data_IF_831265033881
#
_entry.id   IF_831265033881
#
_cell.length_a   1.000
_cell.length_b   1.000
_cell.length_c   1.000
_cell.angle_alpha   90.00
_cell.angle_beta   90.00
_cell.angle_gamma   90.00
#
_symmetry.space_group_name_H-M   'P 1'
#
loop_
_entity.id
_entity.type
_entity.pdbx_description
1 polymer ?
#
# COMPACT_ATOMS: atom_id res chain seq x y z
N UNK A 1 -8.00 17.97 -5.13
CA UNK A 1 -7.02 17.42 -3.96
C UNK A 1 -5.60 16.85 -4.92
N UNK A 2 -5.07 17.38 -4.28
CA UNK A 2 -3.95 16.84 -5.36
C UNK A 2 -3.00 15.31 -4.70
N UNK A 3 -3.31 14.08 -4.93
CA UNK A 3 -3.22 12.88 -3.92
C UNK A 3 -2.33 11.71 -5.05
N UNK A 4 -1.31 11.69 -4.90
CA UNK A 4 -0.91 10.07 -5.48
C UNK A 4 -0.32 9.33 -4.82
N UNK A 5 -0.63 8.37 -4.94
CA UNK A 5 -0.15 6.61 -4.35
C UNK A 5 1.46 7.04 -4.17
N UNK A 6 1.53 6.63 -2.79
CA UNK A 6 2.66 6.51 -2.30
C UNK A 6 3.38 5.16 -2.10
N UNK A 7 2.33 3.92 -1.32
CA UNK A 7 2.88 2.43 -1.26
C UNK A 7 1.64 1.39 -0.68
N UNK A 8 2.06 0.62 -1.10
CA UNK A 8 1.40 -0.69 -0.72
C UNK A 8 1.81 -1.20 0.67
N UNK A 9 1.38 -1.23 1.81
CA UNK A 9 1.99 -2.36 3.27
C UNK A 9 1.59 -3.41 3.06
N UNK A 10 2.75 -4.23 3.08
CA UNK A 10 2.69 -6.02 3.47
C UNK A 10 3.18 -6.23 4.53
N UNK A 11 2.19 -6.76 5.12
CA UNK A 11 2.75 -7.54 6.51
C UNK A 11 3.35 -9.14 6.33
N UNK A 12 4.46 -9.20 7.00
CA UNK A 12 4.92 -10.51 7.17
C UNK A 12 5.98 -10.59 8.35
N UNK A 13 6.03 -11.71 8.81
CA UNK A 13 6.84 -11.84 10.17
C UNK A 13 8.21 -11.43 9.85
N UNK A 14 8.72 -11.79 8.66
CA UNK A 14 9.84 -12.02 8.14
C UNK A 14 10.30 -10.53 7.12
N UNK A 15 10.68 -9.32 7.10
CA UNK A 15 10.59 -8.51 5.93
C UNK A 15 11.82 -8.94 5.34
N UNK A 16 12.70 -9.51 5.83
CA UNK A 16 13.95 -9.51 5.09
C UNK A 16 13.91 -10.59 4.35
N UNK A 17 13.25 -11.67 4.16
CA UNK A 17 13.16 -12.95 3.12
C UNK A 17 12.57 -11.87 2.39
N UNK A 18 11.58 -11.42 2.00
CA UNK A 18 10.60 -10.41 1.08
C UNK A 18 11.69 -9.71 0.28
N UNK A 19 12.53 -9.42 1.01
CA UNK A 19 13.31 -8.24 0.50
C UNK A 19 14.54 -9.09 0.06
N UNK A 20 15.13 -10.15 0.10
CA UNK A 20 15.83 -10.85 -0.36
C UNK A 20 15.50 -11.31 -1.63
N UNK A 21 14.08 -11.78 -1.67
CA UNK A 21 13.44 -12.80 -2.95
C UNK A 21 13.70 -11.49 -3.81
N UNK A 22 13.09 -9.85 -3.75
CA UNK A 22 12.93 -9.02 -4.26
C UNK A 22 15.08 -8.74 -5.16
N UNK A 23 15.98 -8.85 -3.73
CA UNK A 23 17.14 -8.81 -4.33
C UNK A 23 17.39 -10.02 -5.81
N UNK A 24 17.11 -11.14 -5.14
CA UNK A 24 17.66 -12.38 -6.08
C UNK A 24 17.17 -11.93 -7.31
N UNK A 25 15.70 -11.56 -8.14
CA UNK A 25 15.57 -11.03 -9.20
C UNK A 25 15.88 -10.16 -9.37
N UNK A 26 16.58 -8.96 -8.77
CA UNK A 26 17.76 -8.50 -9.26
C UNK A 26 17.40 -6.74 -8.79
N UNK A 27 16.15 -6.77 -7.98
CA UNK A 27 15.59 -5.35 -7.16
C UNK A 27 16.58 -4.80 -6.55
N UNK A 28 17.11 -3.64 -6.10
CA UNK A 28 17.28 -2.54 -5.56
C UNK A 28 16.69 -2.89 -4.24
N UNK A 29 16.26 -3.80 -3.19
CA UNK A 29 15.60 -3.48 -2.16
C UNK A 29 16.63 -3.33 -0.69
N UNK A 30 15.85 -2.91 0.29
CA UNK A 30 16.41 -2.33 1.50
C UNK A 30 16.15 -2.64 2.99
N UNK A 31 16.78 -2.60 3.74
CA UNK A 31 16.11 -2.09 5.08
C UNK A 31 15.55 -0.74 4.79
N UNK A 32 14.61 -0.95 5.47
CA UNK A 32 14.22 0.59 5.83
C UNK A 32 14.43 0.92 7.53
N UNK A 33 14.12 0.61 8.04
CA UNK A 33 14.61 1.04 9.35
C UNK A 33 13.56 0.58 10.93
N UNK A 34 13.62 0.71 11.81
CA UNK A 34 12.62 0.40 12.92
C UNK A 34 11.94 1.83 13.50
N UNK A 35 10.77 1.23 13.90
CA UNK A 35 9.77 2.38 14.13
C UNK A 35 9.19 1.83 15.72
N UNK A 36 10.86 2.28 16.62
CA UNK A 36 11.14 1.98 18.47
C UNK A 36 9.51 2.27 18.32
N UNK A 37 8.83 3.54 18.56
CA UNK A 37 7.27 3.54 19.12
C UNK A 37 6.47 2.80 18.77
N UNK A 38 6.56 1.87 18.37
CA UNK A 38 5.54 1.02 17.65
C UNK A 38 5.86 -0.59 17.80
N UNK A 39 7.45 -0.30 18.18
CA UNK A 39 7.38 -2.17 17.94
C UNK A 39 7.46 -2.94 16.59
N UNK A 40 7.69 -2.19 15.45
CA UNK A 40 8.00 -2.82 14.12
C UNK A 40 9.15 -2.21 13.22
N UNK A 41 9.17 -2.67 12.41
CA UNK A 41 10.42 -2.78 11.03
C UNK A 41 10.02 -2.63 9.94
N UNK A 42 10.88 -2.16 9.10
CA UNK A 42 10.52 -2.83 7.87
C UNK A 42 11.62 -2.59 6.74
N UNK A 43 11.27 -2.98 5.37
CA UNK A 43 12.17 -3.35 4.05
C UNK A 43 11.49 -2.57 3.27
N UNK A 44 12.45 -2.49 1.98
CA UNK A 44 11.74 -1.53 1.21
C UNK A 44 11.93 -1.68 0.01
N UNK A 45 11.12 -1.43 -1.40
CA UNK A 45 11.84 -1.69 -2.69
C UNK A 45 11.03 -0.42 -3.26
N UNK A 46 11.79 0.83 -3.63
CA UNK A 46 10.92 1.85 -4.35
C UNK A 46 11.00 1.32 -5.97
N UNK A 47 10.52 2.53 -6.14
CA UNK A 47 9.82 2.28 -8.01
C UNK A 47 9.67 4.10 -8.39
N UNK A 48 9.90 4.65 -9.35
CA UNK A 48 9.71 5.84 -10.30
C UNK A 48 8.74 6.27 -9.36
N UNK A 49 8.77 7.58 -9.29
CA UNK A 49 7.98 8.74 -8.76
C UNK A 49 7.60 8.57 -7.59
N UNK A 50 8.64 8.18 -6.55
CA UNK A 50 8.35 7.93 -4.71
C UNK A 50 7.44 6.72 -4.50
N UNK A 51 6.88 5.92 -5.20
CA UNK A 51 5.95 4.95 -4.97
C UNK A 51 7.30 3.47 -4.37
N UNK A 52 6.36 2.91 -3.67
CA UNK A 52 7.34 1.88 -2.82
C UNK A 52 6.22 0.69 -2.38
N UNK A 53 7.31 -0.34 -2.28
CA UNK A 53 6.64 -1.89 -1.29
C UNK A 53 7.23 -1.63 -0.04
N UNK A 54 6.00 -1.36 1.39
CA UNK A 54 6.81 -1.75 2.39
C UNK A 54 6.32 -2.90 3.04
N UNK A 55 7.57 -3.43 2.91
CA UNK A 55 7.51 -4.93 3.84
C UNK A 55 7.58 -4.86 5.41
N UNK A 56 6.74 -5.07 5.97
CA UNK A 56 6.53 -4.52 7.40
C UNK A 56 6.49 -5.74 8.57
N UNK A 57 7.04 -5.76 9.69
CA UNK A 57 7.61 -6.64 10.52
C UNK A 57 7.43 -6.32 11.54
N UNK A 58 7.42 -7.25 13.44
CA UNK A 58 7.14 -7.01 14.26
C UNK A 58 8.65 -7.34 14.81
N UNK A 59 9.49 -6.23 15.40
CA UNK A 59 10.45 -6.54 16.80
C UNK A 59 9.76 -6.80 18.16
N UNK A 60 8.75 -6.04 18.29
CA UNK A 60 8.10 -6.32 19.68
C UNK A 60 6.28 -5.94 19.39
N UNK A 61 6.56 -7.48 19.45
CA UNK A 61 4.54 -7.90 19.13
C UNK A 61 3.86 -7.08 20.21
N UNK A 62 4.34 -7.18 21.68
CA UNK A 62 3.79 -6.53 22.58
C UNK A 62 3.25 -5.26 23.26
N UNK A 63 4.59 -4.35 22.19
CA UNK A 63 4.37 -3.08 22.31
C UNK A 63 3.30 -2.42 20.69
N UNK A 64 3.64 -3.69 20.04
CA UNK A 64 2.86 -2.95 19.00
C UNK A 64 1.23 -3.55 19.20
N UNK A 65 0.91 -4.38 19.80
CA UNK A 65 -0.99 -4.96 20.44
C UNK A 65 -1.20 -3.33 20.85
N UNK A 66 -0.40 -2.75 21.93
CA UNK A 66 -0.93 -1.49 22.69
C UNK A 66 -0.48 -0.13 21.74
N UNK A 67 -0.15 0.47 20.70
CA UNK A 67 -0.06 0.59 19.99
C UNK A 67 -1.10 1.65 19.70
N UNK A 68 -1.47 2.83 20.16
CA UNK A 68 -2.57 3.79 19.66
C UNK A 68 -2.72 4.15 18.24
N UNK A 69 -1.41 3.50 17.43
CA UNK A 69 -1.54 4.11 15.78
C UNK A 69 -2.58 2.92 14.92
N UNK A 70 -3.34 3.51 14.35
CA UNK A 70 -4.41 2.66 13.38
C UNK A 70 -4.03 2.00 12.24
N UNK A 71 -2.92 2.17 11.72
CA UNK A 71 -2.17 1.28 10.79
C UNK A 71 -1.82 -0.07 11.63
N UNK A 72 -0.70 0.02 13.07
CA UNK A 72 -0.34 -0.87 13.30
C UNK A 72 -1.08 -1.96 13.82
N UNK A 73 -2.20 -1.16 15.05
CA UNK A 73 -3.43 -2.07 15.23
C UNK A 73 -4.14 -2.90 14.39
N UNK A 74 -3.99 -2.25 12.70
CA UNK A 74 -5.01 -3.06 11.75
C UNK A 74 -3.94 -4.30 11.58
N UNK A 75 -2.94 -4.25 11.13
CA UNK A 75 -1.37 -4.52 11.01
C UNK A 75 -1.53 -5.99 11.92
N UNK A 76 -1.64 -5.38 13.53
CA UNK A 76 -1.76 -6.75 14.71
C UNK A 76 -3.21 -7.43 14.22
N UNK A 77 -4.51 -6.68 13.95
CA UNK A 77 -5.51 -7.68 13.64
C UNK A 77 -5.64 -8.46 12.69
N UNK A 78 -4.71 -7.81 11.24
CA UNK A 78 -4.50 -8.68 9.97
C UNK A 78 -3.31 -10.30 10.56
N UNK A 79 -2.46 -9.80 11.27
CA UNK A 79 -1.51 -11.40 11.84
C UNK A 79 -2.20 -11.88 12.51
N UNK A 80 -2.94 -12.02 12.88
CA UNK A 80 -4.07 -13.50 13.40
C UNK A 80 -4.50 -13.56 12.17
N UNK A 81 -5.14 -13.21 11.17
CA UNK A 81 -5.32 -13.86 9.58
C UNK A 81 -4.72 -14.10 8.54
N UNK A 82 -3.37 -13.76 8.83
CA UNK A 82 -2.28 -14.37 7.84
C UNK A 82 -1.20 -13.22 7.15
N UNK A 83 -0.23 -13.71 6.89
CA UNK A 83 0.91 -12.97 6.06
C UNK A 83 0.20 -12.08 4.66
N UNK A 84 0.36 -11.01 4.44
CA UNK A 84 -0.03 -10.54 3.25
C UNK A 84 -0.10 -9.21 2.83
N UNK A 85 -0.52 -8.75 1.83
CA UNK A 85 -0.98 -7.29 1.77
C UNK A 85 -2.11 -6.54 2.93
N UNK A 86 -1.81 -5.26 3.69
CA UNK A 86 -2.64 -5.37 4.54
C UNK A 86 -3.20 -3.44 3.82
N UNK A 87 -2.67 -2.49 3.61
CA UNK A 87 -3.07 -1.27 3.36
C UNK A 87 -2.54 -0.84 2.43
N UNK A 88 -3.19 0.15 1.87
CA UNK A 88 -2.76 1.26 0.68
C UNK A 88 -2.66 2.63 1.06
N UNK A 89 -1.55 3.41 1.09
CA UNK A 89 -0.84 4.46 1.21
C UNK A 89 -0.91 5.73 0.21
N UNK A 90 -1.82 7.10 -0.05
CA UNK A 90 -1.63 8.03 -0.28
C UNK A 90 -0.85 9.22 0.14
N UNK A 91 0.13 9.65 -0.74
CA UNK A 91 0.48 11.41 0.21
C UNK A 91 -0.34 12.02 -1.09
N UNK A 92 0.21 13.31 0.37
CA UNK A 92 -0.34 15.18 -0.13
C UNK A 92 0.71 15.61 0.29
N UNK A 93 0.43 17.19 0.08
CA UNK A 93 1.52 17.95 1.05
C UNK A 93 0.30 18.82 1.50
N UNK A 94 -0.58 18.74 1.50
CA UNK A 94 -1.80 19.26 2.65
C UNK A 94 -2.81 18.52 2.93
N UNK A 95 -2.20 17.77 4.10
CA UNK A 95 -3.37 16.91 5.20
C UNK A 95 -4.35 17.68 5.59
N UNK A 96 -4.36 18.94 5.95
CA UNK A 96 -5.89 19.54 6.24
C UNK A 96 -6.57 19.80 5.66
N UNK A 97 -6.20 20.07 3.86
CA UNK A 97 -6.93 19.60 3.16
C UNK A 97 -7.93 18.47 2.88
N UNK A 98 -6.79 17.47 2.73
CA UNK A 98 -7.52 16.01 2.90
C UNK A 98 -8.43 15.86 4.07
N UNK A 99 -8.00 16.28 5.43
CA UNK A 99 -9.24 16.13 6.55
C UNK A 99 -10.58 17.29 6.19
N UNK A 100 -10.51 18.40 5.70
CA UNK A 100 -11.69 18.75 5.23
C UNK A 100 -12.43 17.99 3.76
N UNK A 101 -11.77 17.72 2.86
CA UNK A 101 -12.19 17.01 1.72
C UNK A 101 -12.95 15.75 2.75
N UNK A 102 -12.42 15.30 3.40
CA UNK A 102 -12.70 13.61 3.62
C UNK A 102 -14.23 14.04 4.72
N UNK A 103 -14.37 15.29 5.57
CA UNK A 103 -15.46 15.95 6.42
C UNK A 103 -16.49 16.33 5.32
N UNK A 104 -16.41 16.67 4.22
CA UNK A 104 -17.34 17.41 3.48
C UNK A 104 -18.03 16.05 2.59
N UNK A 105 -17.14 14.60 2.81
CA UNK A 105 -17.99 13.53 2.33
C UNK A 105 -18.85 12.92 3.11
N UNK A 106 -18.88 13.66 4.78
CA UNK A 106 -19.28 12.99 5.78
C UNK A 106 -18.97 11.71 6.33
N UNK A 107 -17.16 11.52 5.93
CA UNK A 107 -16.59 10.62 6.55
C UNK A 107 -15.72 10.98 8.05
N UNK A 108 -15.45 9.90 8.37
CA UNK A 108 -15.13 11.13 9.88
C UNK A 108 -13.28 10.67 9.74
N UNK A 109 -12.59 11.53 9.48
CA UNK A 109 -11.21 11.57 10.11
C UNK A 109 -10.61 10.88 11.18
N UNK A 110 -9.41 10.36 11.56
CA UNK A 110 -8.99 9.37 12.74
C UNK A 110 -7.19 10.36 12.56
N UNK A 111 -6.30 10.60 13.58
CA UNK A 111 -5.10 11.76 12.74
C UNK A 111 -5.32 13.36 12.90
N UNK A 112 -4.36 13.69 12.51
CA UNK A 112 -2.99 13.14 11.66
C UNK A 112 -2.41 12.40 12.75
N UNK A 113 -1.44 11.45 13.11
CA UNK A 113 -0.80 11.02 14.23
C UNK A 113 0.72 11.04 13.40
N UNK A 114 1.79 11.69 14.02
CA UNK A 114 3.36 11.89 13.96
C UNK A 114 3.64 10.42 13.68
N UNK A 115 4.73 10.29 12.74
CA UNK A 115 5.77 9.49 12.66
C UNK A 115 6.95 9.58 12.15
N UNK A 116 8.11 8.82 12.86
CA UNK A 116 9.64 9.33 12.42
C UNK A 116 10.19 7.84 12.39
N UNK A 117 11.20 7.97 11.94
CA UNK A 117 11.75 6.70 11.83
C UNK A 117 13.07 7.08 11.45
N UNK A 118 14.50 6.77 11.78
CA UNK A 118 16.04 7.01 11.96
C UNK A 118 16.04 5.98 11.01
N UNK A 119 17.15 6.04 10.02
CA UNK A 119 17.57 5.39 8.61
C UNK A 119 18.56 5.43 8.96
N UNK A 120 19.48 4.07 8.45
CA UNK A 120 21.09 3.47 8.91
C UNK A 120 22.01 4.71 8.68
N UNK A 121 22.14 5.85 7.80
CA UNK A 121 22.92 6.86 7.93
C UNK A 121 22.61 7.45 8.82
N UNK A 122 21.60 7.48 10.16
CA UNK A 122 21.16 8.78 11.12
C UNK A 122 20.24 9.44 10.67
N UNK A 123 20.02 9.75 9.38
CA UNK A 123 18.69 10.61 8.99
C UNK A 123 17.31 10.31 9.76
N UNK A 124 16.82 11.18 10.52
CA UNK A 124 15.56 10.94 10.91
C UNK A 124 14.27 11.86 9.28
N UNK A 125 13.92 10.56 9.19
CA UNK A 125 12.53 10.77 8.84
C UNK A 125 11.31 11.16 9.50
N UNK A 126 10.37 12.25 9.17
CA UNK A 126 8.87 12.11 9.88
C UNK A 126 7.89 12.81 8.80
N UNK A 127 6.39 12.27 9.24
CA UNK A 127 5.37 12.11 8.11
C UNK A 127 4.25 12.03 9.60
N UNK A 128 3.26 12.37 8.67
CA UNK A 128 1.65 12.52 9.64
C UNK A 128 1.38 11.42 8.95
N UNK A 129 0.46 10.82 9.74
CA UNK A 129 -0.52 9.80 8.72
C UNK A 129 -1.70 10.47 9.06
N UNK A 130 -2.92 10.28 8.22
CA UNK A 130 -4.38 10.35 8.22
C UNK A 130 -5.40 8.88 8.37
N UNK A 131 -5.88 8.91 8.47
CA UNK A 131 -7.26 7.46 8.40
C UNK A 131 -8.33 7.76 8.45
N UNK A 132 -9.67 7.14 8.31
CA UNK A 132 -10.63 7.31 7.72
C UNK A 132 -11.19 6.13 8.46
N UNK A 133 -12.35 6.96 9.60
CA UNK A 133 -13.03 5.67 10.50
C UNK A 133 -13.77 4.82 9.33
N UNK A 134 -13.95 3.39 9.43
CA UNK A 134 -14.34 2.82 8.63
C UNK A 134 -15.34 2.07 9.62
N UNK A 135 -16.56 2.41 9.43
CA UNK A 135 -18.17 1.56 10.13
C UNK A 135 -19.02 0.27 9.86
N UNK A 136 -17.76 0.18 8.57
CA UNK A 136 -18.93 -0.88 7.68
C UNK A 136 -17.37 -2.13 7.50
N UNK A 137 -17.20 -3.07 7.76
CA UNK A 137 -16.01 -4.36 7.47
C UNK A 137 -16.51 -4.98 6.68
N UNK A 138 -17.94 -4.58 6.10
CA UNK A 138 -17.98 -5.39 4.53
C UNK A 138 -17.39 -5.27 3.29
N UNK A 139 -17.06 -4.34 3.10
CA UNK A 139 -16.39 -3.33 1.79
C UNK A 139 -14.71 -2.97 2.66
N UNK A 140 -14.20 -3.03 0.94
CA UNK A 140 -13.09 -2.62 0.78
C UNK A 140 -12.38 -1.60 1.68
N UNK A 141 -11.26 -1.79 2.14
CA UNK A 141 -10.37 -0.51 3.52
C UNK A 141 -10.40 0.56 2.80
N UNK A 142 -10.56 1.77 3.46
CA UNK A 142 -10.33 2.76 3.24
C UNK A 142 -8.54 3.00 2.72
N UNK A 143 -8.42 3.55 2.01
CA UNK A 143 -6.52 3.32 2.23
C UNK A 143 -6.39 4.97 3.52
N UNK A 144 -4.64 5.17 3.91
CA UNK A 144 -5.00 6.37 4.65
C UNK A 144 -3.49 6.99 3.58
N UNK A 145 -3.88 8.25 4.15
CA UNK A 145 -3.08 9.51 3.18
C UNK A 145 -2.32 9.65 4.51
N UNK A 146 -0.64 9.99 4.03
CA UNK A 146 0.52 10.39 4.67
C UNK A 146 0.99 11.59 3.80
N UNK A 147 1.30 12.58 4.58
CA UNK A 147 2.25 13.84 4.26
C UNK A 147 3.55 13.56 4.78
N UNK A 148 4.38 13.71 3.95
CA UNK A 148 5.91 13.83 4.65
C UNK A 148 6.33 15.07 5.57
N UNK A 149 7.35 15.40 6.08
CA UNK A 149 8.60 16.15 6.69
C UNK A 149 9.02 16.82 5.46
N UNK A 150 9.49 16.50 4.34
CA UNK A 150 10.38 16.82 4.08
C UNK A 150 9.43 17.06 2.21
N UNK A 151 9.42 17.69 1.67
CA UNK A 151 9.32 18.41 0.16
C UNK A 151 9.60 17.12 -0.76
N UNK A 152 8.58 16.74 -1.80
CA UNK A 152 8.76 15.80 -2.97
C UNK A 152 9.76 15.85 -3.81
N UNK A 153 10.42 16.90 -3.76
CA UNK A 153 11.94 17.07 -4.50
C UNK A 153 12.86 16.98 -3.75
N UNK A 154 13.08 17.21 -2.52
CA UNK A 154 14.03 16.66 -1.81
C UNK A 154 14.03 14.78 -1.40
N UNK A 155 12.97 14.93 -1.33
CA UNK A 155 12.61 13.01 -1.35
C UNK A 155 13.01 12.57 -2.14
N UNK A 156 12.37 12.71 -3.78
CA UNK A 156 12.91 12.50 -5.00
C UNK A 156 14.20 11.76 -5.73
N UNK A 157 15.44 13.51 -4.77
CA UNK A 157 16.48 13.54 -5.13
C UNK A 157 16.97 12.35 -4.21
N UNK A 158 17.03 12.40 -3.05
CA UNK A 158 17.24 10.98 -2.08
C UNK A 158 17.08 9.47 -2.28
N UNK A 159 15.91 9.47 -2.84
CA UNK A 159 15.62 8.25 -3.52
C UNK A 159 16.24 7.61 -4.67
N UNK A 160 16.17 8.69 -6.01
CA UNK A 160 16.99 8.32 -6.98
C UNK A 160 17.92 7.35 -7.14
N UNK A 161 19.00 7.12 -6.33
CA UNK A 161 19.42 5.80 -6.23
C UNK A 161 19.30 4.63 -5.92
N UNK A 162 17.88 4.63 -4.87
CA UNK A 162 17.18 3.41 -4.52
C UNK A 162 16.09 2.79 -5.52
N UNK A 163 15.80 3.43 -6.82
CA UNK A 163 14.96 3.37 -7.51
C UNK A 163 15.72 3.04 -8.96
N UNK A 164 16.65 3.00 -9.10
CA UNK A 164 17.82 2.07 -9.58
C UNK A 164 17.54 0.28 -9.62
N UNK A 165 17.58 -0.42 -10.70
CA UNK A 165 17.55 -1.40 -10.39
C UNK A 165 18.44 -2.63 -11.30
N UNK A 166 19.16 -3.63 -11.10
CA UNK A 166 20.09 -4.90 -12.04
C UNK A 166 19.11 -5.01 -12.94
N UNK A 167 18.09 -4.89 -13.19
CA UNK A 167 16.80 -5.37 -14.20
C UNK A 167 16.27 -4.41 -14.76
N UNK A 168 16.85 -2.96 -14.67
CA UNK A 168 16.05 -1.96 -15.08
C UNK A 168 15.51 -0.80 -14.02
N UNK A 169 14.40 -0.11 -14.80
CA UNK A 169 13.64 0.95 -14.35
C UNK A 169 12.71 0.49 -14.21
N UNK A 170 11.62 -0.36 -13.61
CA UNK A 170 10.29 -0.65 -13.14
C UNK A 170 9.76 0.17 -13.12
N UNK A 171 8.21 -0.22 -12.73
CA UNK A 171 7.12 0.44 -12.40
C UNK A 171 6.08 -0.06 -11.32
N UNK A 172 5.46 0.48 -10.43
CA UNK A 172 4.54 0.06 -9.66
C UNK A 172 3.10 0.27 -10.84
N UNK A 173 2.58 -0.28 -11.07
CA UNK A 173 1.63 0.06 -12.36
C UNK A 173 0.30 0.47 -11.96
N UNK A 174 -0.22 -1.13 -10.68
CA UNK A 174 -1.69 -1.32 -10.22
C UNK A 174 -1.49 -1.80 -9.09
N UNK A 175 -2.79 -1.88 -8.21
CA UNK A 175 -2.78 -2.55 -7.01
C UNK A 175 -4.50 -3.65 -7.07
N UNK A 176 -4.22 -4.48 -7.30
CA UNK A 176 -5.53 -5.82 -7.09
C UNK A 176 -6.06 -5.47 -5.57
N UNK A 177 -7.26 -5.74 -5.39
CA UNK A 177 -7.98 -5.41 -4.49
C UNK A 177 -8.96 -6.68 -4.70
N UNK A 178 -8.93 -7.26 -3.46
CA UNK A 178 -10.17 -8.18 -3.68
C UNK A 178 -10.99 -8.06 -2.67
N UNK A 179 -12.63 -7.93 -3.48
CA UNK A 179 -13.67 -7.62 -2.88
C UNK A 179 -14.81 -8.63 -2.43
N UNK A 180 -15.62 -8.25 -1.81
CA UNK A 180 -17.04 -8.81 -1.36
C UNK A 180 -18.06 -8.33 -2.42
N UNK A 181 -18.08 -7.47 -2.16
CA UNK A 181 -18.67 -6.11 -2.75
C UNK A 181 -18.42 -5.49 -4.04
N UNK A 182 -18.23 -5.80 -5.18
CA UNK A 182 -17.65 -4.75 -6.20
C UNK A 182 -18.17 -3.14 -6.15
N UNK A 183 -19.45 -3.25 -6.04
CA UNK A 183 -20.39 -1.48 -6.38
C UNK A 183 -20.44 -1.07 -5.62
N UNK A 184 -20.13 -1.56 -4.01
CA UNK A 184 -20.37 -1.05 -2.88
C UNK A 184 -18.75 -0.43 -2.59
N UNK A 185 -17.84 -0.98 -3.02
CA UNK A 185 -16.27 -1.08 -2.80
C UNK A 185 -15.88 0.17 -4.09
N UNK A 186 -16.26 0.09 -5.04
CA UNK A 186 -16.46 0.95 -6.14
C UNK A 186 -16.40 2.34 -6.09
N UNK A 187 -18.11 2.50 -5.48
CA UNK A 187 -19.04 3.51 -5.22
C UNK A 187 -17.82 4.11 -3.55
N UNK A 188 -17.19 3.67 -3.18
CA UNK A 188 -16.79 3.80 -1.49
C UNK A 188 -15.73 4.52 -2.39
N UNK A 189 -14.34 4.49 -3.02
CA UNK A 189 -13.32 4.85 -3.88
C UNK A 189 -13.91 6.07 -5.03
N UNK A 190 -14.45 5.98 -5.43
CA UNK A 190 -15.23 6.84 -6.47
C UNK A 190 -15.50 8.22 -5.33
N UNK A 191 -15.90 8.19 -4.27
CA UNK A 191 -16.34 9.20 -3.77
C UNK A 191 -15.78 10.07 -2.95
N UNK A 192 -14.96 8.66 -2.28
CA UNK A 192 -13.27 9.21 -1.38
C UNK A 192 -12.59 10.22 -2.20
N UNK A 193 -12.38 9.65 -3.67
CA UNK A 193 -11.43 10.19 -4.87
C UNK A 193 -12.40 11.72 -5.94
N UNK A 194 -13.01 11.50 -5.63
CA UNK A 194 -13.84 12.07 -6.76
C UNK A 194 -13.94 11.91 -8.03
N UNK A 195 -13.56 10.39 -8.15
CA UNK A 195 -13.51 9.68 -9.28
C UNK A 195 -15.21 9.20 -10.04
N UNK A 196 -15.41 10.12 -10.94
CA UNK A 196 -17.14 10.19 -11.59
C UNK A 196 -16.67 8.22 -11.98
N UNK A 197 -18.00 7.93 -11.91
CA UNK A 197 -18.50 6.35 -11.80
C UNK A 197 -18.48 5.94 -13.22
N UNK A 198 -18.57 6.68 -13.94
CA UNK A 198 -18.12 6.57 -15.70
C UNK A 198 -16.95 5.96 -16.41
N UNK A 199 -15.82 6.75 -15.02
CA UNK A 199 -14.88 6.51 -15.75
C UNK A 199 -14.15 5.25 -15.31
N UNK A 200 -15.25 4.57 -14.72
CA UNK A 200 -14.75 3.33 -13.99
C UNK A 200 -14.53 2.52 -15.62
N UNK A 201 -13.06 1.27 -15.64
CA UNK A 201 -13.24 0.57 -16.96
C UNK A 201 -13.35 -0.80 -16.61
N UNK A 202 -13.71 -1.86 -17.16
CA UNK A 202 -13.83 -2.99 -16.97
C UNK A 202 -13.20 -3.67 -17.93
N UNK A 203 -12.61 -4.69 -17.28
CA UNK A 203 -11.36 -5.59 -18.33
C UNK A 203 -10.98 -6.98 -17.49
N UNK A 204 -10.28 -8.08 -17.91
CA UNK A 204 -9.98 -9.57 -17.23
C UNK A 204 -8.51 -9.46 -17.33
N UNK A 205 -8.02 -10.08 -16.95
CA UNK A 205 -6.44 -10.84 -17.25
C UNK A 205 -6.46 -12.31 -16.59
N UNK A 206 -5.47 -12.70 -16.17
CA UNK A 206 -4.93 -14.22 -15.29
C UNK A 206 -5.62 -14.22 -14.62
N UNK A 207 -5.84 -12.89 -13.22
CA UNK A 207 -6.64 -13.48 -11.83
C UNK A 207 -7.94 -13.24 -11.93
N UNK A 208 -8.94 -13.27 -13.26
CA UNK A 208 -9.85 -12.97 -13.69
C UNK A 208 -10.11 -11.65 -13.53
N UNK A 209 -12.19 -11.41 -13.92
CA UNK A 209 -12.76 -9.79 -14.19
C UNK A 209 -12.29 -8.84 -13.23
N UNK A 210 -12.06 -7.62 -13.61
CA UNK A 210 -12.05 -6.64 -12.70
C UNK A 210 -12.68 -5.24 -13.46
N UNK A 211 -12.94 -4.30 -12.15
CA UNK A 211 -13.21 -2.91 -12.17
C UNK A 211 -12.01 -2.31 -11.99
N UNK A 212 -11.93 -1.27 -13.24
CA UNK A 212 -10.49 -0.28 -12.70
C UNK A 212 -10.74 0.91 -12.33
N UNK A 213 -10.17 1.48 -11.57
CA UNK A 213 -10.00 3.34 -10.97
C UNK A 213 -8.65 3.83 -11.13
N UNK A 214 -8.89 4.80 -11.90
CA UNK A 214 -7.22 5.46 -11.49
C UNK A 214 -7.43 6.39 -10.58
N UNK A 215 -6.54 6.16 -9.85
CA UNK A 215 -6.48 7.20 -8.48
C UNK A 215 -4.84 7.97 -8.34
N UNK A 216 -4.87 9.60 -8.73
CA UNK A 216 -3.60 10.16 -8.86
C UNK A 216 -2.91 9.77 -10.11
N UNK A 217 -1.73 8.39 -9.78
CA UNK A 217 -0.55 7.80 -10.57
C UNK A 217 -0.70 6.42 -10.23
N UNK A 218 -1.95 5.63 -9.70
CA UNK A 218 -2.06 4.77 -9.91
C UNK A 218 -3.23 3.96 -10.10
N UNK A 219 -3.00 2.57 -11.25
CA UNK A 219 -4.68 2.16 -11.21
C UNK A 219 -4.75 0.98 -9.69
N UNK A 220 -6.30 1.41 -9.80
CA UNK A 220 -6.65 0.46 -8.69
C UNK A 220 -7.87 -0.57 -9.49
N UNK A 221 -7.46 -2.32 -9.22
CA UNK A 221 -8.56 -2.98 -10.16
C UNK A 221 -8.89 -3.42 -8.59
N UNK A 222 -10.31 -4.39 -9.24
CA UNK A 222 -10.96 -4.67 -7.84
C UNK A 222 -12.06 -5.92 -8.31
N UNK A 223 -11.60 -6.76 -8.14
CA UNK A 223 -11.61 -8.42 -8.31
C UNK A 223 -12.74 -8.66 -7.29
N UNK A 224 -13.63 -9.04 -7.77
CA UNK A 224 -14.88 -9.49 -6.79
C UNK A 224 -14.85 -10.80 -6.49
N UNK A 225 -14.27 -11.34 -4.90
CA UNK A 225 -14.21 -12.38 -4.43
C UNK A 225 -14.19 -13.71 -5.28
N UNK A 226 -15.82 -13.43 -5.43
CA UNK A 226 -16.71 -14.98 -6.04
C UNK A 226 -16.41 -14.98 -7.94
N UNK A 227 -15.34 -13.98 -8.60
CA UNK A 227 -15.30 -14.44 -9.79
C UNK A 227 -13.79 -14.17 -10.13
N UNK A 228 -12.83 -14.10 -8.71
CA UNK A 228 -11.55 -14.91 -8.98
C UNK A 228 -11.21 -16.07 -9.53
N UNK A 229 -9.95 -15.94 -10.89
CA UNK A 229 -9.64 -17.23 -11.36
C UNK A 229 -8.56 -17.96 -10.12
N UNK A 230 -8.16 -17.29 -9.64
CA UNK A 230 -7.42 -18.07 -8.09
C UNK A 230 -8.41 -18.23 -6.92
N UNK A 231 -7.81 -18.90 -5.72
CA UNK A 231 -8.14 -19.48 -4.48
C UNK A 231 -7.15 -18.21 -4.03
N UNK A 232 -8.32 -17.63 -3.29
CA UNK A 232 -7.50 -16.90 -2.12
C UNK A 232 -8.59 -16.96 -0.64
N UNK A 233 -7.37 -17.21 0.30
CA UNK A 233 -8.35 -17.03 1.75
C UNK A 233 -9.25 -16.11 1.95
N UNK A 234 -10.29 -16.73 2.46
CA UNK A 234 -11.63 -15.92 2.65
C UNK A 234 -11.25 -14.45 3.97
N UNK A 235 -10.04 -15.08 4.75
CA UNK A 235 -9.82 -14.25 5.59
C UNK A 235 -9.00 -12.84 4.99
N UNK A 236 -8.78 -13.05 3.96
CA UNK A 236 -8.16 -11.85 3.17
C UNK A 236 -8.86 -11.02 2.00
N UNK A 237 -10.04 -11.11 2.49
CA UNK A 237 -11.02 -10.37 1.86
C UNK A 237 -11.19 -8.96 1.94
N UNK A 238 -11.67 -7.85 0.77
CA UNK A 238 -11.73 -6.59 1.76
C UNK A 238 -10.40 -6.11 1.66
N UNK A 239 -9.23 -6.53 0.97
CA UNK A 239 -7.90 -5.73 0.96
C UNK A 239 -7.14 -6.32 -0.25
N UNK A 240 -6.18 -5.51 -0.17
CA UNK A 240 -5.26 -5.76 -1.42
C UNK A 240 -4.77 -7.13 -1.70
N UNK A 241 -4.57 -7.88 -2.73
CA UNK A 241 -3.90 -8.74 -2.89
C UNK A 241 -2.88 -9.04 -3.73
N UNK A 242 -2.73 -8.43 -4.78
CA UNK A 242 -2.32 -8.07 -6.04
C UNK A 242 -1.11 -6.84 -6.41
N UNK A 243 -0.54 -6.93 -6.66
CA UNK A 243 0.55 -5.65 -7.13
C UNK A 243 0.91 -5.86 -8.47
N UNK A 244 0.86 -5.26 -9.07
CA UNK A 244 1.25 -5.04 -10.64
C UNK A 244 3.04 -3.94 -10.61
N UNK A 245 3.59 -4.59 -11.67
CA UNK A 245 4.80 -4.05 -11.56
C UNK A 245 5.04 -4.41 -13.33
N UNK A 246 5.50 -3.28 -13.89
CA UNK A 246 5.84 -3.06 -15.20
C UNK A 246 7.24 -2.64 -15.40
N UNK A 247 7.85 -3.00 -16.89
CA UNK A 247 8.83 -2.71 -17.12
C UNK A 247 10.35 -4.05 -17.21
N UNK A 248 9.54 -4.91 -16.80
CA UNK A 248 10.44 -6.01 -16.16
C UNK A 248 10.61 -7.20 -17.65
N UNK A 249 12.11 -7.48 -18.10
CA UNK A 249 12.49 -8.20 -18.83
C UNK A 249 11.31 -8.99 -19.19
N UNK A 250 11.13 -10.25 -18.53
CA UNK A 250 9.81 -11.08 -18.89
C UNK A 250 8.76 -11.18 -17.55
N UNK A 251 7.65 -11.23 -18.41
CA UNK A 251 6.55 -11.88 -17.54
C UNK A 251 7.08 -13.15 -16.46
N UNK A 252 6.62 -12.44 -15.28
CA UNK A 252 6.26 -13.53 -14.30
C UNK A 252 5.40 -13.56 -13.11
N UNK A 253 4.60 -13.93 -12.27
CA UNK A 253 4.05 -13.83 -10.79
C UNK A 253 5.37 -14.76 -9.86
N UNK A 254 4.95 -14.18 -8.69
CA UNK A 254 5.71 -14.41 -7.41
C UNK A 254 4.77 -14.39 -6.32
N UNK A 255 5.29 -14.91 -5.35
CA UNK A 255 3.75 -15.05 -4.27
C UNK A 255 5.29 -15.46 -3.07
N UNK A 256 4.58 -14.01 -2.01
CA UNK A 256 5.55 -13.96 -1.06
C UNK A 256 3.93 -14.25 -0.01
N UNK A 257 4.18 -15.20 0.80
CA UNK A 257 3.17 -15.43 1.40
C UNK A 257 1.85 -15.42 0.75
N UNK A 258 0.94 -14.71 1.53
CA UNK A 258 -0.50 -14.77 0.73
C UNK A 258 -0.39 -13.07 -0.53
N UNK A 259 0.79 -12.39 -0.47
CA UNK A 259 0.96 -11.42 -1.66
C UNK A 259 1.39 -11.75 -3.07
N UNK A 260 0.55 -11.68 -3.77
CA UNK A 260 0.84 -11.62 -5.26
C UNK A 260 1.34 -11.01 -5.95
N UNK A 261 2.87 -10.78 -6.55
CA UNK A 261 3.39 -9.79 -7.33
C UNK A 261 3.00 -10.57 -8.74
N UNK A 262 2.66 -9.19 -9.35
CA UNK A 262 2.21 -9.65 -11.03
C UNK A 262 3.96 -8.66 -11.61
N UNK A 263 4.73 -9.42 -12.45
CA UNK A 263 5.78 -8.64 -13.17
C UNK A 263 5.24 -8.57 -15.03
N UNK A 264 5.41 -7.76 -15.37
CA UNK A 264 5.18 -7.27 -16.84
C UNK A 264 6.32 -6.96 -17.57
N UNK A 265 6.62 -7.23 -18.62
CA UNK A 265 7.39 -6.30 -19.76
C UNK A 265 7.10 -4.82 -20.11
#
# INVERSE_FOLDING_TARGET
MDIMFDHIVHFTKNPEEAKTAFQLIGFHAINGGKHLSWGTYNCLNYFTGLRYIEWIGFTDFDKAKTSDNVLIQQIVADSHKGEGFSQLAFRTDDIDAVIAHIQAKGLKPIGPFSGSRKREDGKVLSWSMLFIKDEQDDTCRYPFFIQWGEPEEVRTKEMVPLMQHRIGIPSLSYIGMNVSNLDESLQKYCRLFDVPRQSVTESSDEFGTYSELVIGNIAVRFYEAKSLAISIDSALINRPFLCGITGMPENKVIHIKNGIYHFSV
#
